data_IF_715552058007
#
_entry.id   IF_715552058007
#
_cell.length_a   1.000
_cell.length_b   1.000
_cell.length_c   1.000
_cell.angle_alpha   90.00
_cell.angle_beta   90.00
_cell.angle_gamma   90.00
#
_symmetry.space_group_name_H-M   'P 1'
#
loop_
_entity.id
_entity.type
_entity.pdbx_description
1 polymer ?
#
# COMPACT_ATOMS: atom_id res chain seq x y z
N UNK A 1 22.33 -44.83 -43.87
CA UNK A 1 21.49 -43.49 -44.74
C UNK A 1 20.16 -43.43 -43.90
N UNK A 2 19.73 -42.91 -42.52
CA UNK A 2 19.78 -41.69 -42.25
C UNK A 2 18.30 -40.73 -41.53
N UNK A 3 17.94 -41.31 -40.70
CA UNK A 3 17.03 -40.60 -39.21
C UNK A 3 17.57 -39.60 -39.46
N UNK A 4 16.66 -38.47 -39.50
CA UNK A 4 16.40 -37.04 -38.72
C UNK A 4 15.35 -36.55 -39.36
N UNK A 5 14.44 -36.51 -38.19
CA UNK A 5 14.81 -35.57 -36.96
C UNK A 5 14.22 -34.04 -37.47
N UNK A 6 12.93 -33.41 -36.91
CA UNK A 6 12.92 -32.40 -36.57
C UNK A 6 11.46 -32.31 -35.27
N UNK A 7 11.41 -31.83 -34.02
CA UNK A 7 10.53 -31.87 -33.34
C UNK A 7 10.13 -30.73 -33.36
N UNK A 8 8.41 -31.21 -33.18
CA UNK A 8 7.54 -30.03 -32.82
C UNK A 8 7.86 -29.29 -31.70
N UNK A 9 8.75 -28.35 -31.46
CA UNK A 9 9.11 -27.41 -30.61
C UNK A 9 7.72 -26.82 -30.09
N UNK A 10 7.60 -27.20 -29.07
CA UNK A 10 6.38 -26.28 -28.39
C UNK A 10 6.01 -24.75 -28.08
N UNK A 11 5.90 -23.96 -29.25
CA UNK A 11 5.64 -22.87 -29.40
C UNK A 11 4.43 -22.72 -28.14
N UNK A 12 4.26 -22.06 -27.36
CA UNK A 12 3.07 -21.42 -26.33
C UNK A 12 2.45 -20.71 -27.11
N UNK A 13 1.71 -21.41 -28.01
CA UNK A 13 0.65 -20.71 -28.65
C UNK A 13 0.22 -19.15 -27.44
N UNK A 14 0.48 -18.02 -27.85
CA UNK A 14 -0.37 -16.58 -27.81
C UNK A 14 -1.47 -16.91 -27.51
N UNK A 15 -1.99 -16.55 -26.67
CA UNK A 15 -3.48 -16.45 -26.46
C UNK A 15 -4.41 -15.44 -27.55
N UNK A 16 -5.42 -16.04 -28.02
CA UNK A 16 -6.05 -15.05 -29.26
C UNK A 16 -6.45 -13.99 -28.76
N UNK A 17 -6.28 -12.78 -29.64
CA UNK A 17 -6.56 -11.30 -29.15
C UNK A 17 -8.24 -11.58 -29.19
N UNK A 18 -8.78 -11.76 -28.08
CA UNK A 18 -9.99 -12.32 -27.89
C UNK A 18 -10.78 -12.43 -27.18
N UNK A 19 -10.73 -11.60 -25.93
CA UNK A 19 -11.04 -12.59 -24.42
C UNK A 19 -11.38 -11.25 -23.85
N UNK A 20 -12.54 -10.56 -23.85
CA UNK A 20 -13.60 -9.87 -23.27
C UNK A 20 -13.52 -9.95 -21.94
N UNK A 21 -13.49 -10.98 -21.67
CA UNK A 21 -13.08 -11.36 -20.20
C UNK A 21 -11.96 -11.53 -19.22
N UNK A 22 -11.11 -11.20 -19.86
CA UNK A 22 -9.65 -11.33 -18.83
C UNK A 22 -9.29 -9.39 -18.73
N UNK A 23 -10.04 -8.72 -19.46
CA UNK A 23 -9.10 -7.29 -19.91
C UNK A 23 -9.42 -6.64 -18.37
N UNK A 24 -9.77 -6.70 -17.77
CA UNK A 24 -10.74 -5.98 -16.40
C UNK A 24 -10.39 -5.85 -15.09
N UNK A 25 -9.14 -6.68 -15.05
CA UNK A 25 -8.98 -7.76 -13.70
C UNK A 25 -7.97 -7.25 -12.56
N UNK A 26 -6.58 -6.47 -13.37
CA UNK A 26 -5.25 -6.55 -12.65
C UNK A 26 -5.19 -5.49 -12.24
N UNK A 27 -5.59 -4.32 -13.11
CA UNK A 27 -5.20 -3.05 -12.66
C UNK A 27 -5.05 -2.24 -11.10
N UNK A 28 -5.81 -3.57 -9.73
CA UNK A 28 -5.91 -2.68 -9.24
C UNK A 28 -4.87 -3.45 -8.14
N UNK A 29 -4.15 -4.08 -7.84
CA UNK A 29 -3.70 -4.89 -6.83
C UNK A 29 -3.14 -3.89 -5.53
N UNK A 30 -2.37 -2.91 -6.09
CA UNK A 30 -1.73 -2.59 -4.44
C UNK A 30 -2.63 -1.63 -3.98
N UNK A 31 -3.85 -1.11 -4.93
CA UNK A 31 -4.70 -0.41 -4.08
C UNK A 31 -5.94 -1.22 -3.81
N UNK A 32 -6.59 -2.48 -4.01
CA UNK A 32 -7.04 -3.61 -3.15
C UNK A 32 -6.29 -3.77 -2.11
N UNK A 33 -5.16 -3.95 -2.27
CA UNK A 33 -4.43 -4.64 -0.58
C UNK A 33 -4.43 -3.06 0.50
N UNK A 34 -3.99 -2.13 -0.09
CA UNK A 34 -4.45 -0.86 0.90
C UNK A 34 -5.78 -0.67 1.09
N UNK A 35 -6.96 -0.94 0.63
CA UNK A 35 -8.30 -0.79 0.37
C UNK A 35 -9.07 -1.94 1.47
N UNK A 36 -7.85 -2.80 1.43
CA UNK A 36 -8.13 -4.25 2.78
C UNK A 36 -7.73 -4.49 3.76
N UNK A 37 -6.62 -3.16 3.94
CA UNK A 37 -5.42 -2.98 5.07
C UNK A 37 -6.48 -1.99 5.64
N UNK A 38 -7.32 -0.74 5.18
CA UNK A 38 -8.02 0.47 5.46
C UNK A 38 -9.09 0.05 6.24
N UNK A 39 -10.03 -1.14 5.45
CA UNK A 39 -10.90 -2.18 6.23
C UNK A 39 -10.69 -2.48 7.16
N UNK A 40 -9.41 -3.58 7.45
CA UNK A 40 -9.46 -4.20 8.58
C UNK A 40 -9.12 -3.54 9.80
N UNK A 41 -8.51 -1.91 9.48
CA UNK A 41 -8.14 -1.49 10.67
C UNK A 41 -9.42 -0.95 11.07
N UNK A 42 -10.03 -0.19 10.51
CA UNK A 42 -11.69 0.28 10.67
C UNK A 42 -12.68 -0.87 11.36
N UNK A 43 -12.34 -1.73 10.81
CA UNK A 43 -13.13 -3.16 11.57
C UNK A 43 -12.58 -3.26 12.87
N UNK A 44 -11.44 -3.41 12.74
CA UNK A 44 -10.85 -3.29 14.23
C UNK A 44 -10.75 -2.52 15.41
N UNK A 45 -11.04 -0.89 14.95
CA UNK A 45 -11.51 0.02 15.61
C UNK A 45 -12.92 -0.03 16.08
N UNK A 46 -13.74 -0.34 15.22
CA UNK A 46 -15.35 -0.77 15.47
C UNK A 46 -15.43 -1.92 16.73
N UNK A 47 -14.76 -2.86 16.26
CA UNK A 47 -14.71 -4.18 17.02
C UNK A 47 -13.82 -3.65 18.78
N UNK A 48 -12.99 -2.99 18.84
CA UNK A 48 -12.47 -2.21 19.92
C UNK A 48 -13.51 -1.58 20.36
N UNK A 49 -14.20 -0.78 19.83
CA UNK A 49 -14.89 0.06 20.42
C UNK A 49 -15.88 -0.47 21.15
N UNK A 50 -16.94 -1.39 20.18
CA UNK A 50 -17.97 -2.19 20.92
C UNK A 50 -17.45 -2.90 22.18
N UNK A 51 -16.62 -3.87 22.07
CA UNK A 51 -16.06 -4.88 23.02
C UNK A 51 -14.96 -4.31 23.52
N UNK A 52 -14.73 -2.79 23.89
CA UNK A 52 -13.94 -2.13 24.68
C UNK A 52 -12.64 -2.81 25.35
N UNK A 53 -12.03 -3.59 24.50
CA UNK A 53 -10.74 -4.58 24.11
C UNK A 53 -9.82 -4.03 23.81
N UNK A 54 -8.51 -3.98 24.66
CA UNK A 54 -7.18 -3.20 24.35
C UNK A 54 -6.80 -4.05 23.59
N UNK A 55 -6.99 -5.27 23.37
CA UNK A 55 -5.75 -5.92 22.21
C UNK A 55 -6.56 -5.83 21.15
N UNK A 56 -7.65 -5.49 20.84
CA UNK A 56 -8.15 -5.07 19.31
C UNK A 56 -7.79 -3.48 18.87
N UNK A 57 -7.77 -2.66 19.75
CA UNK A 57 -7.20 -1.30 19.91
C UNK A 57 -5.52 -1.28 19.15
N UNK A 58 -5.26 -2.39 20.35
CA UNK A 58 -3.68 -2.26 19.87
C UNK A 58 -3.52 -2.91 18.41
N UNK A 59 -4.01 -3.95 18.03
CA UNK A 59 -4.05 -4.40 16.41
C UNK A 59 -4.24 -3.39 15.49
N UNK A 60 -5.14 -2.83 15.78
CA UNK A 60 -5.89 -1.32 14.91
C UNK A 60 -4.53 -0.60 14.94
N UNK A 61 -4.35 -0.34 15.79
CA UNK A 61 -3.00 0.87 16.32
C UNK A 61 -1.85 0.45 15.09
N UNK A 62 -1.66 -0.61 15.02
CA UNK A 62 -0.30 -1.43 14.22
C UNK A 62 -0.88 -1.15 12.83
N UNK A 63 -1.75 -2.14 12.32
CA UNK A 63 -2.51 -1.32 11.41
C UNK A 63 -2.27 0.01 10.31
N UNK A 64 -3.04 0.89 11.53
CA UNK A 64 -3.02 2.17 11.32
C UNK A 64 -1.66 2.95 10.60
N UNK A 65 -0.41 2.60 11.72
CA UNK A 65 0.62 3.02 11.56
C UNK A 65 1.57 2.28 10.30
N UNK A 66 1.53 1.14 9.81
CA UNK A 66 1.21 1.16 8.64
C UNK A 66 0.47 0.64 7.20
N UNK A 67 -0.57 1.46 7.16
CA UNK A 67 -1.76 1.56 6.70
C UNK A 67 -1.60 3.05 5.89
N UNK A 68 -2.28 3.65 6.85
CA UNK A 68 -2.01 5.34 6.39
C UNK A 68 -0.57 5.54 5.67
N UNK A 69 0.68 5.60 5.71
CA UNK A 69 1.89 6.39 5.14
C UNK A 69 1.29 5.02 3.73
N UNK A 70 0.95 3.99 3.62
CA UNK A 70 0.61 3.29 2.65
C UNK A 70 -0.39 3.82 1.56
N UNK A 71 -1.29 4.22 2.29
CA UNK A 71 -2.84 4.98 1.50
C UNK A 71 -2.53 6.18 0.69
N UNK A 72 -1.68 6.85 1.32
CA UNK A 72 -0.96 7.91 0.99
C UNK A 72 -0.05 7.95 -0.09
N UNK A 73 0.81 7.11 0.14
CA UNK A 73 1.55 6.84 -1.34
C UNK A 73 1.24 6.21 -2.18
N UNK A 74 0.03 5.38 -2.21
CA UNK A 74 -0.97 4.84 -3.46
C UNK A 74 -1.79 6.34 -4.23
N UNK A 75 -2.41 6.91 -3.07
CA UNK A 75 -2.99 8.67 -3.79
C UNK A 75 -2.22 9.22 -4.50
N UNK A 76 -0.65 9.52 -4.07
CA UNK A 76 0.42 10.23 -3.97
C UNK A 76 0.36 9.86 -5.73
N UNK A 77 0.76 8.10 -5.84
CA UNK A 77 1.66 7.51 -7.22
C UNK A 77 0.33 7.65 -8.20
N UNK A 78 -0.88 7.05 -7.56
CA UNK A 78 -2.11 7.22 -8.75
C UNK A 78 -2.44 8.79 -9.41
N UNK A 79 -2.30 9.81 -8.00
CA UNK A 79 -2.72 10.90 -8.86
C UNK A 79 -1.50 11.64 -9.64
N UNK A 80 0.14 11.21 -9.18
CA UNK A 80 1.00 11.84 -9.40
C UNK A 80 1.18 11.19 -11.15
N UNK A 81 1.13 10.19 -11.37
CA UNK A 81 1.02 9.49 -12.39
C UNK A 81 0.10 9.53 -13.76
N UNK A 82 -1.00 9.91 -12.90
CA UNK A 82 -2.05 10.55 -13.73
C UNK A 82 -2.07 11.59 -14.15
N UNK A 83 -1.63 12.99 -13.20
CA UNK A 83 -1.14 13.77 -13.68
C UNK A 83 -0.38 14.36 -15.24
N UNK A 84 0.13 13.16 -15.33
CA UNK A 84 1.20 13.04 -16.64
C UNK A 84 0.56 12.16 -17.64
N UNK A 85 -0.04 10.83 -17.48
CA UNK A 85 -0.50 10.51 -18.58
C UNK A 85 -1.31 9.43 -17.89
N UNK A 86 -2.60 9.23 -17.46
CA UNK A 86 -3.34 8.52 -16.83
C UNK A 86 -3.49 6.83 -17.62
N UNK A 87 -3.26 7.02 -18.62
CA UNK A 87 -3.17 5.67 -19.61
C UNK A 87 -1.85 5.00 -19.00
N UNK A 88 -1.48 5.13 -18.49
CA UNK A 88 0.31 4.63 -17.31
C UNK A 88 -0.16 3.84 -16.44
N UNK A 89 -1.49 4.02 -15.93
CA UNK A 89 -1.79 3.30 -14.78
C UNK A 89 -3.32 2.01 -14.84
N UNK A 90 -4.08 3.20 -15.76
CA UNK A 90 -5.41 2.82 -16.11
C UNK A 90 -5.54 2.24 -17.87
N UNK A 91 -5.94 1.48 -17.89
CA UNK A 91 -6.21 0.88 -19.61
C UNK A 91 -7.06 1.92 -20.40
N UNK A 92 -6.95 2.47 -21.26
CA UNK A 92 -8.01 3.19 -22.30
C UNK A 92 -8.98 2.56 -22.10
N UNK A 93 -9.18 1.63 -21.98
CA UNK A 93 -10.68 0.90 -21.64
C UNK A 93 -11.66 0.68 -20.73
N UNK A 94 -11.01 1.28 -19.93
CA UNK A 94 -11.27 1.68 -18.32
C UNK A 94 -12.06 2.72 -18.19
N UNK A 95 -13.02 3.01 -18.04
CA UNK A 95 -13.48 4.36 -17.58
C UNK A 95 -13.85 4.34 -15.81
N UNK A 96 -13.51 5.08 -15.26
CA UNK A 96 -13.36 5.13 -13.80
C UNK A 96 -14.24 6.70 -13.59
N UNK A 97 -15.34 6.90 -12.88
CA UNK A 97 -16.21 7.78 -12.98
C UNK A 97 -15.79 8.54 -11.94
N UNK A 98 -15.68 9.77 -11.63
CA UNK A 98 -14.85 10.50 -10.59
C UNK A 98 -15.39 9.95 -9.02
N UNK A 99 -16.46 9.83 -8.91
CA UNK A 99 -16.50 9.51 -7.00
C UNK A 99 -15.89 8.57 -6.75
N UNK A 100 -16.36 7.40 -7.90
CA UNK A 100 -15.63 6.18 -8.00
C UNK A 100 -14.06 6.12 -7.76
N UNK A 101 -13.40 6.97 -8.53
CA UNK A 101 -11.84 7.29 -8.23
C UNK A 101 -11.88 7.67 -6.90
N UNK A 102 -12.36 8.92 -6.04
CA UNK A 102 -12.37 9.08 -4.83
C UNK A 102 -12.52 8.22 -4.07
N UNK A 103 -12.84 7.34 -4.29
CA UNK A 103 -13.75 6.09 -3.38
C UNK A 103 -12.05 4.91 -2.74
N UNK A 104 -11.84 5.17 -4.37
CA UNK A 104 -10.22 4.20 -4.17
C UNK A 104 -9.02 4.59 -3.90
N UNK A 105 -8.69 6.14 -4.24
CA UNK A 105 -7.63 6.70 -3.85
C UNK A 105 -7.38 7.74 -3.08
N UNK A 106 -8.72 8.45 -2.78
CA UNK A 106 -8.91 9.84 -2.06
C UNK A 106 -9.22 8.91 -0.26
N UNK A 107 -10.35 8.77 -0.23
CA UNK A 107 -11.49 8.24 1.24
C UNK A 107 -10.24 7.66 1.77
N UNK A 108 -9.77 6.13 1.62
CA UNK A 108 -8.94 5.36 2.46
C UNK A 108 -7.67 6.48 2.66
N UNK A 109 -7.13 7.07 1.68
CA UNK A 109 -5.97 7.85 2.61
C UNK A 109 -6.18 8.90 3.59
N UNK A 110 -7.47 9.74 3.01
CA UNK A 110 -7.77 10.49 4.40
C UNK A 110 -8.30 9.98 5.52
N UNK A 111 -9.22 9.13 5.58
CA UNK A 111 -9.77 8.40 6.86
C UNK A 111 -8.63 7.67 7.28
N UNK A 112 -7.29 7.21 7.05
CA UNK A 112 -6.38 6.57 7.71
C UNK A 112 -5.77 7.45 7.94
N UNK A 113 -5.34 8.82 7.35
CA UNK A 113 -4.49 10.24 7.67
C UNK A 113 -5.62 10.85 9.12
N UNK A 114 -6.77 10.68 8.86
CA UNK A 114 -7.53 11.18 10.70
C UNK A 114 -7.45 10.02 11.32
N UNK A 115 -7.79 9.06 11.66
CA UNK A 115 -7.79 8.07 12.23
C UNK A 115 -6.41 8.27 13.15
N UNK A 116 -5.28 8.05 12.29
CA UNK A 116 -4.09 8.37 12.60
C UNK A 116 -3.62 9.26 13.70
N UNK A 117 -4.18 10.57 13.17
CA UNK A 117 -4.15 11.76 13.62
C UNK A 117 -4.59 11.68 14.46
N UNK A 118 -5.79 11.88 14.77
CA UNK A 118 -6.44 12.47 15.67
C UNK A 118 -7.49 11.06 16.98
N UNK A 119 -7.31 9.58 16.35
CA UNK A 119 -7.66 8.61 16.80
C UNK A 119 -6.79 7.58 17.85
N UNK A 120 -5.75 7.75 17.12
CA UNK A 120 -4.64 6.61 17.76
C UNK A 120 -4.09 6.97 18.57
N UNK A 121 -3.10 6.57 19.72
CA UNK A 121 -2.22 6.87 20.79
C UNK A 121 -1.03 7.10 20.02
N UNK A 122 0.03 7.98 20.19
CA UNK A 122 1.28 8.14 19.94
C UNK A 122 2.15 7.22 19.86
N UNK A 123 2.34 7.02 18.13
CA UNK A 123 3.26 5.91 17.39
C UNK A 123 4.77 6.05 17.79
N UNK A 124 5.61 5.64 17.99
CA UNK A 124 6.68 5.89 18.04
C UNK A 124 7.73 4.98 16.66
N UNK A 125 7.53 5.20 15.65
CA UNK A 125 8.40 4.87 14.22
C UNK A 125 9.57 5.70 14.15
N UNK A 126 10.66 5.15 14.71
CA UNK A 126 12.13 5.96 14.32
C UNK A 126 12.74 6.26 12.78
N UNK A 127 13.07 6.67 12.27
CA UNK A 127 13.13 7.19 10.91
C UNK A 127 13.81 5.84 10.38
N UNK A 128 15.00 4.87 11.14
CA UNK A 128 15.60 3.58 10.28
C UNK A 128 14.39 2.70 9.96
N UNK A 129 13.85 2.40 11.37
CA UNK A 129 12.45 1.62 11.13
C UNK A 129 11.16 1.73 9.79
N UNK A 130 11.48 3.17 9.92
CA UNK A 130 10.42 3.80 8.59
C UNK A 130 11.08 3.56 7.48
N UNK A 131 12.44 3.20 7.18
CA UNK A 131 12.76 3.24 5.96
C UNK A 131 13.05 1.05 5.16
N UNK A 132 13.39 0.96 7.05
CA UNK A 132 12.70 -0.49 6.52
C UNK A 132 11.94 -1.38 6.39
N UNK A 133 10.37 -0.75 7.19
CA UNK A 133 9.20 -1.36 6.52
C UNK A 133 9.15 -0.65 5.80
N UNK A 134 8.98 0.45 4.88
CA UNK A 134 8.94 0.72 3.44
C UNK A 134 9.51 0.07 2.23
N UNK A 135 10.85 -0.22 3.02
CA UNK A 135 11.66 -0.83 1.71
C UNK A 135 11.18 -2.70 1.66
N UNK A 136 10.72 -2.85 3.07
CA UNK A 136 10.09 -4.56 2.90
C UNK A 136 8.74 -4.40 1.71
N UNK A 137 7.97 -3.81 2.46
CA UNK A 137 6.80 -3.42 1.40
C UNK A 137 7.15 -3.24 0.09
N UNK A 138 7.91 -2.83 -0.23
CA UNK A 138 8.36 -2.09 -1.80
C UNK A 138 9.00 -3.65 -2.81
N UNK A 139 9.87 -4.20 -1.99
CA UNK A 139 10.38 -5.69 -2.11
C UNK A 139 9.01 -6.84 -1.92
N UNK A 140 8.40 -6.84 -1.34
CA UNK A 140 7.47 -7.21 -0.86
C UNK A 140 6.52 -7.43 -2.12
N UNK A 141 5.99 -6.31 -2.96
CA UNK A 141 5.09 -6.04 -3.90
C UNK A 141 5.78 -5.96 -5.28
N UNK A 142 7.26 -5.94 -4.96
CA UNK A 142 8.15 -6.38 -6.31
C UNK A 142 8.19 -7.52 -6.67
N UNK A 143 8.29 -8.27 -5.91
CA UNK A 143 8.17 -9.96 -5.65
C UNK A 143 6.98 -10.67 -6.11
N UNK A 144 6.22 -10.18 -5.15
CA UNK A 144 4.28 -10.03 -5.89
C UNK A 144 4.02 -9.83 -7.30
N UNK A 145 4.57 -8.89 -7.69
CA UNK A 145 3.92 -8.19 -9.19
C UNK A 145 4.52 -9.04 -10.32
N UNK A 146 5.66 -9.49 -10.01
CA UNK A 146 6.84 -10.57 -10.56
C UNK A 146 6.37 -11.75 -10.86
N UNK A 147 6.41 -11.93 -9.76
CA UNK A 147 5.00 -13.49 -9.26
C UNK A 147 3.53 -13.77 -10.21
N UNK A 148 2.62 -12.44 -10.29
CA UNK A 148 1.64 -12.79 -11.12
C UNK A 148 2.28 -12.62 -12.89
N UNK A 149 3.08 -11.79 -12.75
CA UNK A 149 3.73 -11.41 -14.31
C UNK A 149 3.87 -13.31 -14.92
N UNK A 150 4.60 -13.78 -13.90
CA UNK A 150 4.99 -15.01 -14.09
C UNK A 150 3.72 -16.43 -14.78
N UNK A 151 2.58 -15.96 -14.34
CA UNK A 151 1.36 -16.83 -14.17
C UNK A 151 0.56 -15.62 -15.56
N UNK A 152 0.60 -14.60 -15.48
CA UNK A 152 -0.55 -14.28 -16.04
C UNK A 152 -0.01 -13.74 -17.48
N UNK A 153 1.15 -13.41 -17.60
CA UNK A 153 1.85 -13.03 -19.05
C UNK A 153 1.91 -11.75 -18.89
N UNK A 154 0.85 -10.74 -17.96
CA UNK A 154 1.08 -9.01 -18.36
C UNK A 154 1.22 -8.42 -16.96
N UNK A 155 1.48 -7.18 -16.80
CA UNK A 155 1.57 -6.65 -15.41
C UNK A 155 0.22 -5.88 -15.15
N UNK A 156 0.13 -5.52 -13.77
CA UNK A 156 -1.20 -5.11 -13.35
C UNK A 156 -1.02 -3.75 -13.87
N UNK A 157 -0.22 -3.05 -13.48
CA UNK A 157 -0.18 -1.53 -14.72
C UNK A 157 0.33 -1.54 -15.78
N UNK A 158 -0.14 -0.79 -17.23
CA UNK A 158 1.06 -0.69 -18.32
C UNK A 158 2.27 -0.01 -18.06
N UNK A 159 2.42 0.86 -17.25
CA UNK A 159 3.90 1.61 -17.22
C UNK A 159 4.70 0.56 -16.66
N UNK A 160 4.57 -0.68 -16.03
CA UNK A 160 5.49 -1.87 -15.72
C UNK A 160 6.25 -2.50 -17.03
N UNK A 161 5.16 -2.56 -18.11
CA UNK A 161 5.44 -3.11 -19.63
C UNK A 161 6.66 -2.25 -20.02
N UNK A 162 6.30 -0.89 -19.77
CA UNK A 162 6.99 0.34 -20.62
C UNK A 162 8.11 0.27 -19.98
N UNK A 163 8.59 -0.07 -18.67
CA UNK A 163 9.81 0.01 -17.77
C UNK A 163 11.02 -1.62 -17.81
N UNK A 164 11.76 -0.70 -18.18
CA UNK A 164 12.78 -2.33 -18.23
C UNK A 164 13.32 -2.29 -16.73
N UNK A 165 13.90 -3.55 -16.18
CA UNK A 165 14.42 -4.03 -15.20
C UNK A 165 14.48 -3.05 -13.94
N UNK A 166 15.27 -1.92 -14.76
CA UNK A 166 16.44 -0.88 -13.53
C UNK A 166 15.34 0.51 -13.23
N UNK A 167 14.58 0.72 -14.24
CA UNK A 167 13.62 1.71 -14.15
C UNK A 167 12.65 1.49 -13.43
N UNK A 168 12.03 0.10 -13.31
CA UNK A 168 11.15 -0.60 -12.10
C UNK A 168 12.09 -0.27 -10.90
N UNK A 169 13.42 -0.82 -10.90
CA UNK A 169 13.64 -0.76 -9.08
C UNK A 169 14.08 0.07 -9.08
N UNK A 170 13.99 1.81 -9.49
CA UNK A 170 14.54 3.11 -9.24
C UNK A 170 12.79 3.43 -8.55
N UNK A 171 11.64 2.36 -9.58
CA UNK A 171 10.45 3.20 -9.23
C UNK A 171 9.79 2.84 -7.65
N UNK A 172 10.16 0.85 -7.81
CA UNK A 172 9.69 1.09 -6.14
C UNK A 172 10.92 1.18 -5.32
N UNK A 173 12.21 1.56 -5.22
CA UNK A 173 12.90 2.29 -4.23
C UNK A 173 12.01 3.66 -3.68
N UNK A 174 11.92 4.61 -5.21
CA UNK A 174 11.53 5.88 -5.22
C UNK A 174 10.03 5.62 -4.31
N UNK A 175 9.28 4.59 -4.20
CA UNK A 175 8.02 4.51 -3.87
C UNK A 175 8.11 4.24 -2.00
N UNK A 176 9.65 3.40 -2.01
CA UNK A 176 9.82 3.14 -0.57
C UNK A 176 10.50 4.30 0.24
N UNK A 177 11.14 5.29 -0.61
CA UNK A 177 11.61 6.56 -0.16
C UNK A 177 10.52 7.25 0.37
N UNK A 178 9.52 7.41 -0.79
CA UNK A 178 8.50 8.60 -0.29
C UNK A 178 7.18 8.15 0.66
N UNK A 179 7.33 6.90 0.78
CA UNK A 179 6.35 6.16 1.72
C UNK A 179 7.32 6.79 3.36
N UNK A 180 8.77 6.07 3.25
CA UNK A 180 9.18 6.49 4.74
C UNK A 180 9.28 8.07 4.84
N UNK A 181 9.40 8.96 4.02
CA UNK A 181 8.99 10.32 4.13
C UNK A 181 7.97 10.67 4.70
N UNK A 182 6.56 10.29 4.15
CA UNK A 182 5.22 10.23 4.57
C UNK A 182 4.67 9.77 6.04
N UNK A 183 5.87 8.83 6.28
CA UNK A 183 5.58 8.08 7.73
C UNK A 183 6.27 9.29 8.45
N UNK A 184 7.38 10.06 8.10
CA UNK A 184 8.00 10.98 8.80
C UNK A 184 7.00 12.41 9.24
N UNK A 185 6.45 12.45 7.89
CA UNK A 185 5.37 13.59 7.92
C UNK A 185 3.99 13.40 9.07
N UNK A 186 3.76 12.53 8.74
CA UNK A 186 2.83 11.89 9.43
C UNK A 186 3.02 12.03 10.98
N UNK A 187 4.34 11.45 11.61
CA UNK A 187 4.85 11.77 12.64
C UNK A 187 4.45 13.53 13.27
N UNK A 188 5.12 13.99 12.19
CA UNK A 188 5.15 15.54 12.06
C UNK A 188 3.94 16.46 12.22
N UNK A 189 3.04 15.88 11.46
CA UNK A 189 1.28 16.22 11.55
C UNK A 189 0.52 15.58 12.61
N UNK A 190 1.18 14.58 13.25
CA UNK A 190 0.52 14.24 14.44
C UNK A 190 1.28 15.02 15.94
N UNK A 191 2.37 15.34 16.20
CA UNK A 191 3.10 16.47 16.81
C UNK A 191 2.32 17.61 16.96
N UNK A 192 2.12 18.26 15.46
CA UNK A 192 1.44 19.25 15.46
C UNK A 192 0.01 19.32 16.32
N UNK A 193 -1.04 18.76 15.82
CA UNK A 193 -2.30 18.48 16.05
C UNK A 193 -2.21 17.70 17.84
N UNK A 194 -1.65 17.22 18.06
CA UNK A 194 -1.82 16.81 19.67
C UNK A 194 -0.48 16.95 20.68
N UNK A 195 -0.16 17.87 20.49
CA UNK A 195 1.19 18.84 20.74
C UNK A 195 2.41 17.65 21.27
N UNK A 196 3.59 18.12 21.67
CA UNK A 196 5.17 17.64 21.81
C UNK A 196 5.01 16.90 22.92
N UNK A 197 4.03 16.77 23.67
CA UNK A 197 4.24 16.21 25.11
C UNK A 197 3.71 14.83 24.26
N UNK A 198 2.85 14.69 23.68
CA UNK A 198 2.10 13.55 22.75
C UNK A 198 3.63 12.56 22.37
N UNK A 199 4.21 13.02 21.37
CA UNK A 199 5.65 12.50 21.04
C UNK A 199 7.07 12.30 22.25
N UNK A 200 6.89 12.31 23.45
CA UNK A 200 7.63 12.20 24.03
C UNK A 200 6.87 11.00 24.96
N UNK A 201 5.68 10.88 25.64
CA UNK A 201 4.85 9.87 26.07
C UNK A 201 5.12 8.84 25.00
N UNK A 202 5.32 8.79 23.82
CA UNK A 202 5.36 7.74 22.90
C UNK A 202 6.59 6.75 23.16
N UNK A 203 7.80 7.36 24.11
CA UNK A 203 9.41 7.35 23.78
C UNK A 203 9.25 6.78 25.03
N UNK A 204 8.61 6.47 26.00
CA UNK A 204 8.66 5.76 27.13
C UNK A 204 7.53 4.49 27.55
N UNK A 205 8.35 3.33 28.08
CA UNK A 205 7.47 2.59 27.96
C UNK A 205 6.39 2.79 29.31
N UNK A 206 5.03 2.54 28.91
CA UNK A 206 3.93 2.74 29.84
C UNK A 206 4.44 1.99 31.67
N UNK A 207 5.09 2.73 32.00
CA UNK A 207 5.32 2.27 33.78
C UNK A 207 3.51 2.61 34.69
N UNK A 208 2.94 1.15 34.70
CA UNK A 208 1.66 1.59 35.60
C UNK A 208 2.45 1.91 37.23
N UNK A 209 1.50 3.42 37.41
CA UNK A 209 1.75 3.43 38.67
C UNK A 209 1.52 2.82 39.95
N UNK A 210 2.56 2.48 40.20
CA UNK A 210 2.56 1.57 41.68
C UNK A 210 1.88 2.21 42.77
N UNK A 211 0.44 1.22 42.85
CA UNK A 211 -0.45 1.64 43.29
C UNK A 211 0.37 2.09 45.04
N UNK A 212 0.19 3.57 45.76
CA UNK A 212 0.44 3.46 46.81
C UNK A 212 0.11 2.46 47.61
N UNK A 213 0.53 1.41 48.62
CA UNK A 213 -0.23 1.33 49.60
C UNK A 213 -0.56 1.87 50.77
N UNK A 214 -1.96 2.35 50.97
CA UNK A 214 -2.82 2.95 52.21
C UNK A 214 -2.33 2.08 53.08
#
# INVERSE_FOLDING_TARGET
>A
MGRNGNESVGGRKKPPIGSCHSASRDSICLAIIGLALATITFVLGLLSDIFLSPRLFAYKNFFSVCGAPMEILIALLYWGICSIDRHLVVPPEIHIEFWTDLMFHLFPALLMFLDLVLLSPPWTIKALPAFGLSGSIAVGYWMWVNYCYSYNGFYPYPIFELLDTQKRAMLFGGSAVTMAVMTLVLKWAYGLLNGIEGLEAAGKPYMPKDKKKI
#
